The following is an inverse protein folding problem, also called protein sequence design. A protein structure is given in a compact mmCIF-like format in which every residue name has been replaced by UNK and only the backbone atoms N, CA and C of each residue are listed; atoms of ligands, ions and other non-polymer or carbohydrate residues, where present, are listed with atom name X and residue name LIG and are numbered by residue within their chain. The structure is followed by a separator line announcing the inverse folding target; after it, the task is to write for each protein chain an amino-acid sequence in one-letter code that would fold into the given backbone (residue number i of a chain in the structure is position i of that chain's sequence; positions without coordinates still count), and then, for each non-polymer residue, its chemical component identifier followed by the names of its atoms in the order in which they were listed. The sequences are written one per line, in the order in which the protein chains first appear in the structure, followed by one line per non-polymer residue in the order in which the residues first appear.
data_IF_740220295094
#
_entry.id   IF_740220295094
#
_cell.length_a   1.000
_cell.length_b   1.000
_cell.length_c   1.000
_cell.angle_alpha   90.00
_cell.angle_beta   90.00
_cell.angle_gamma   90.00
#
_symmetry.space_group_name_H-M   'P 1'
#
loop_
_entity.id
_entity.type
_entity.pdbx_description
1 polymer ?
#
# COMPACT_ATOMS: atom_id res chain seq x y z
N UNK A 1 -1.79 12.36 -21.05
CA UNK A 1 -2.91 11.40 -21.80
C UNK A 1 -3.58 10.88 -20.96
N UNK A 2 -5.23 10.51 -20.79
CA UNK A 2 -5.34 9.74 -20.04
C UNK A 2 -4.94 8.36 -18.75
N UNK A 3 -4.49 7.77 -20.20
CA UNK A 3 -3.55 6.11 -19.46
C UNK A 3 -2.89 6.52 -18.86
N UNK A 4 -1.41 7.69 -18.94
CA UNK A 4 -0.14 7.86 -18.49
C UNK A 4 -0.68 8.28 -16.78
N UNK A 5 -1.74 9.05 -16.68
CA UNK A 5 -2.21 9.61 -15.29
C UNK A 5 -2.56 8.17 -14.55
N UNK A 6 -3.67 7.68 -15.22
CA UNK A 6 -4.27 6.05 -14.57
C UNK A 6 -2.68 5.14 -14.12
N UNK A 7 -1.76 5.40 -15.27
CA UNK A 7 -0.71 4.60 -14.61
C UNK A 7 0.07 4.86 -13.13
N UNK A 8 0.35 6.16 -13.39
CA UNK A 8 1.23 6.92 -12.37
C UNK A 8 0.37 7.05 -10.90
N UNK A 9 -0.77 7.31 -10.84
CA UNK A 9 -1.64 6.83 -9.83
C UNK A 9 -1.40 5.49 -9.18
N UNK A 10 -1.72 4.11 -10.03
CA UNK A 10 -1.53 2.78 -9.29
C UNK A 10 -0.13 2.54 -9.03
N UNK A 11 0.68 3.38 -9.57
CA UNK A 11 2.52 3.23 -9.07
C UNK A 11 2.59 3.57 -8.03
N UNK A 12 2.20 4.86 -7.66
CA UNK A 12 2.09 5.86 -6.23
C UNK A 12 1.18 4.80 -5.29
N UNK A 13 0.01 4.28 -5.99
CA UNK A 13 -0.40 3.32 -4.78
C UNK A 13 0.18 1.94 -4.25
N UNK A 14 0.53 1.75 -4.96
CA UNK A 14 1.86 0.55 -4.87
C UNK A 14 2.85 1.28 -4.17
N UNK A 15 3.38 2.11 -4.10
CA UNK A 15 4.10 2.82 -3.43
C UNK A 15 3.83 2.97 -1.90
N UNK A 16 2.80 3.21 -1.76
CA UNK A 16 2.05 3.41 -0.76
C UNK A 16 2.01 1.88 0.38
N UNK A 17 1.72 0.86 -0.28
CA UNK A 17 1.89 -0.45 0.12
C UNK A 17 3.68 -0.85 0.79
N UNK A 18 3.97 -0.28 -0.55
CA UNK A 18 5.72 -0.68 -0.31
C UNK A 18 6.28 -0.28 0.88
N UNK A 19 6.20 1.41 1.24
CA UNK A 19 6.29 1.67 2.01
C UNK A 19 6.20 1.55 3.51
N UNK A 20 4.65 1.08 3.71
CA UNK A 20 4.36 0.31 4.98
C UNK A 20 4.88 -0.67 4.81
N UNK A 21 5.20 -1.19 4.04
CA UNK A 21 5.58 -2.79 4.45
C UNK A 21 7.14 -2.98 4.74
N UNK A 22 7.92 -1.55 4.18
CA UNK A 22 9.18 -1.86 4.84
C UNK A 22 8.90 -1.07 5.94
N UNK A 23 8.29 -0.15 6.35
CA UNK A 23 8.16 0.26 8.20
C UNK A 23 7.94 -1.31 8.60
N UNK A 24 7.05 -2.08 8.48
CA UNK A 24 6.46 -2.99 9.28
C UNK A 24 7.49 -3.99 9.96
N UNK A 25 8.45 -3.82 8.78
CA UNK A 25 10.26 -4.92 8.96
C UNK A 25 11.25 -4.24 9.29
N UNK A 26 11.22 -3.29 8.85
CA UNK A 26 12.62 -2.11 9.10
C UNK A 26 12.80 -1.85 10.51
N UNK A 27 11.28 -1.02 11.38
CA UNK A 27 11.35 -0.39 11.62
C UNK A 27 11.06 1.19 11.94
N UNK A 28 11.97 1.31 10.66
CA UNK A 28 12.72 2.98 10.67
C UNK A 28 11.70 3.59 9.77
N UNK A 29 11.67 4.82 10.15
CA UNK A 29 10.70 6.45 9.90
C UNK A 29 10.96 6.43 8.35
N UNK A 30 11.93 6.41 7.74
CA UNK A 30 12.43 6.43 6.25
C UNK A 30 11.80 5.45 5.41
N UNK A 31 11.06 4.36 6.23
CA UNK A 31 10.48 3.50 5.16
C UNK A 31 9.51 4.31 4.76
N UNK A 32 8.57 5.08 5.81
CA UNK A 32 7.59 5.39 5.87
C UNK A 32 7.32 6.76 4.19
N UNK A 33 8.74 7.30 3.84
CA UNK A 33 8.69 8.13 2.52
C UNK A 33 8.20 7.64 1.59
N UNK A 34 8.17 6.35 1.58
CA UNK A 34 7.22 6.05 -0.04
C UNK A 34 5.59 5.78 0.19
N UNK A 35 5.30 5.80 1.75
CA UNK A 35 3.95 5.56 2.03
C UNK A 35 3.25 6.90 2.16
N UNK A 36 3.82 8.18 2.41
CA UNK A 36 3.68 9.66 2.91
C UNK A 36 3.33 10.14 0.88
N UNK A 37 4.83 9.99 0.26
CA UNK A 37 4.77 10.66 -0.91
C UNK A 37 3.48 9.70 -1.77
N UNK A 38 3.58 8.14 -1.78
CA UNK A 38 2.31 7.30 -3.06
C UNK A 38 1.06 8.10 -2.43
N UNK A 39 0.47 8.12 -1.21
CA UNK A 39 -0.37 8.61 -0.46
C UNK A 39 -0.97 10.35 -1.22
N UNK A 40 0.28 10.98 -0.53
CA UNK A 40 -0.42 12.85 -1.81
C UNK A 40 -0.15 12.51 -3.16
N UNK A 41 0.45 11.79 -3.99
CA UNK A 41 0.74 11.76 -5.53
C UNK A 41 -0.45 10.93 -5.84
N UNK A 42 -1.40 9.58 -5.19
CA UNK A 42 -2.06 8.77 -5.29
C UNK A 42 -3.66 9.94 -5.33
N UNK A 43 -4.10 10.31 -4.20
CA UNK A 43 -4.95 11.54 -4.04
C UNK A 43 -5.22 12.36 -4.96
N UNK A 44 -3.56 13.35 -5.28
CA UNK A 44 -3.76 14.42 -6.16
C UNK A 44 -4.11 13.99 -7.98
N UNK A 45 -3.46 12.54 -8.04
CA UNK A 45 -3.67 12.14 -9.46
C UNK A 45 -4.91 11.91 -9.21
N UNK A 46 -5.84 10.97 -8.53
CA UNK A 46 -7.39 10.97 -8.79
C UNK A 46 -8.09 11.98 -9.00
N UNK A 47 -7.89 12.98 -7.69
CA UNK A 47 -8.47 14.28 -8.18
C UNK A 47 -8.40 15.19 -9.49
N UNK A 48 -7.24 14.84 -10.10
CA UNK A 48 -6.56 15.73 -11.45
C UNK A 48 -7.36 15.09 -12.74
N UNK A 49 -7.39 13.83 -12.81
CA UNK A 49 -7.77 12.71 -13.63
C UNK A 49 -9.61 12.65 -13.53
N UNK A 50 -10.46 13.15 -12.59
CA UNK A 50 -11.86 13.17 -12.29
C UNK A 50 -12.08 14.94 -13.37
N UNK A 51 -11.22 15.61 -13.16
CA UNK A 51 -11.38 16.96 -13.95
C UNK A 51 -11.26 16.71 -15.29
N UNK A 52 -10.28 16.02 -15.86
CA UNK A 52 -9.60 16.14 -17.10
C UNK A 52 -10.84 14.69 -17.73
N UNK A 53 -11.59 13.52 -17.09
CA UNK A 53 -12.64 12.87 -17.41
C UNK A 53 -14.21 13.28 -17.31
N UNK A 54 -14.22 14.97 -17.15
CA UNK A 54 -15.49 15.09 -16.33
C UNK A 54 -16.77 15.10 -17.35
N UNK A 55 -16.97 15.00 -18.18
CA UNK A 55 -18.02 14.81 -19.49
C UNK A 55 -18.20 13.41 -19.08
N UNK A 56 -17.71 12.57 -18.57
CA UNK A 56 -18.05 10.87 -18.45
C UNK A 56 -18.49 10.68 -17.02
N UNK A 57 -19.51 10.79 -16.21
CA UNK A 57 -19.78 10.45 -15.09
C UNK A 57 -19.49 9.69 -14.21
N UNK A 58 -19.38 8.11 -15.32
CA UNK A 58 -19.03 7.09 -14.80
C UNK A 58 -17.72 6.81 -14.39
N UNK A 59 -16.89 7.37 -15.08
CA UNK A 59 -15.35 7.20 -14.81
C UNK A 59 -15.13 8.37 -13.83
N UNK A 60 -15.65 9.18 -13.67
CA UNK A 60 -15.61 10.31 -11.97
C UNK A 60 -15.98 9.08 -11.36
N UNK A 61 -17.25 8.97 -11.13
CA UNK A 61 -17.54 7.89 -10.22
C UNK A 61 -16.59 6.83 -9.88
N UNK A 62 -16.38 6.11 -10.76
CA UNK A 62 -15.25 4.71 -10.45
C UNK A 62 -13.73 5.17 -9.80
N UNK A 63 -13.68 6.38 -10.34
CA UNK A 63 -12.16 7.07 -9.71
C UNK A 63 -12.70 7.51 -8.32
N UNK A 64 -13.82 7.99 -7.76
CA UNK A 64 -14.06 8.16 -6.22
C UNK A 64 -14.34 6.51 -5.74
N UNK A 65 -14.77 5.77 -6.15
CA UNK A 65 -15.23 4.64 -5.94
C UNK A 65 -13.49 4.07 -4.57
N UNK A 66 -12.50 4.37 -6.01
CA UNK A 66 -11.03 3.84 -5.94
C UNK A 66 -10.11 4.47 -4.60
N UNK A 67 -10.80 5.76 -5.06
CA UNK A 67 -10.35 6.60 -3.69
C UNK A 67 -10.82 6.81 -2.38
N UNK A 68 -12.10 5.83 -2.33
CA UNK A 68 -13.07 5.75 -1.17
C UNK A 68 -12.13 4.02 -0.83
N UNK A 69 -12.23 3.34 -1.44
CA UNK A 69 -11.37 2.19 -1.39
C UNK A 69 -10.24 2.24 -0.56
N UNK A 70 -9.45 2.46 -1.27
CA UNK A 70 -8.16 3.51 -0.70
C UNK A 70 -7.87 3.47 0.43
N UNK A 71 -8.87 5.28 0.74
CA UNK A 71 -8.62 5.33 2.09
C UNK A 71 -9.46 4.55 3.49
N UNK A 72 -10.43 3.78 3.06
CA UNK A 72 -10.65 2.83 4.32
C UNK A 72 -10.06 1.68 4.43
N UNK A 73 -8.92 1.32 3.53
CA UNK A 73 -7.84 0.06 3.91
C UNK A 73 -6.70 1.13 4.47
N UNK A 74 -6.96 2.02 4.22
CA UNK A 74 -5.50 2.77 4.75
C UNK A 74 -6.16 2.92 6.30
N UNK A 75 -7.50 3.77 6.57
CA UNK A 75 -7.74 3.91 8.17
C UNK A 75 -8.19 2.27 8.49
N UNK A 76 -8.44 1.27 7.64
CA UNK A 76 -8.82 0.20 8.40
C UNK A 76 -7.40 -0.79 9.39
N UNK A 77 -6.48 -0.96 8.06
CA UNK A 77 -5.46 -2.06 7.71
C UNK A 77 -3.93 -1.20 8.15
N UNK A 78 -3.76 -0.12 7.72
CA UNK A 78 -2.20 0.49 7.28
C UNK A 78 -1.65 1.63 8.42
N UNK A 79 -3.07 2.28 8.94
CA UNK A 79 -2.16 3.35 10.10
C UNK A 79 -2.38 2.40 11.11
N UNK A 80 -3.44 1.91 11.86
CA UNK A 80 -3.58 0.54 12.66
C UNK A 80 -1.91 -0.16 13.09
N UNK A 81 -1.99 -0.80 11.64
CA UNK A 81 -0.66 -1.43 11.82
C UNK A 81 0.82 -0.81 12.30
N UNK A 82 0.78 0.76 11.38
CA UNK A 82 2.30 1.21 11.71
C UNK A 82 2.04 1.81 13.04
N UNK A 83 0.50 2.58 13.56
CA UNK A 83 0.42 2.48 15.02
C UNK A 83 0.89 1.83 15.79
N UNK A 84 0.68 0.40 15.97
CA UNK A 84 1.33 -1.06 16.64
C UNK A 84 3.05 -0.94 16.44
N UNK A 85 2.85 -0.60 15.06
CA UNK A 85 4.49 -0.94 14.95
C UNK A 85 5.45 0.33 16.19
N UNK A 86 4.83 1.61 15.81
CA UNK A 86 5.81 2.55 16.29
C UNK A 86 5.34 2.60 18.36
N UNK A 87 4.55 1.47 18.20
CA UNK A 87 4.06 1.14 19.99
C UNK A 87 5.10 0.67 20.87
N UNK A 88 5.52 -0.38 19.54
CA UNK A 88 6.78 -1.09 20.26
C UNK A 88 8.05 -1.26 20.02
N UNK A 89 7.55 -0.17 19.20
CA UNK A 89 8.98 1.28 20.04
C UNK A 89 10.67 0.54 18.34
N UNK A 90 11.88 0.90 18.88
CA UNK A 90 12.63 0.22 18.08
C UNK A 90 13.40 -0.78 18.77
N UNK A 91 12.77 -1.96 19.78
CA UNK A 91 12.12 -3.18 20.06
C UNK A 91 13.04 -4.14 18.81
N UNK A 92 14.41 -4.25 18.63
CA UNK A 92 14.79 -5.02 17.48
C UNK A 92 13.89 -4.86 16.27
N UNK A 93 14.68 -4.21 15.07
CA UNK A 93 15.28 -4.23 13.80
C UNK A 93 15.36 -5.63 13.23
N UNK A 94 14.46 -6.19 11.74
CA UNK A 94 14.62 -7.53 11.28
C UNK A 94 16.51 -7.68 11.01
N UNK A 95 17.40 -6.88 11.51
CA UNK A 95 19.05 -7.03 11.50
C UNK A 95 19.39 -7.66 13.26
N UNK A 96 18.38 -6.87 14.41
CA UNK A 96 18.57 -7.38 15.43
C UNK A 96 18.17 -9.11 15.45
N UNK A 97 16.90 -9.58 15.11
CA UNK A 97 16.54 -10.47 14.96
C UNK A 97 17.60 -11.75 14.12
N UNK A 98 18.47 -11.16 13.54
CA UNK A 98 19.33 -12.43 12.88
C UNK A 98 20.23 -12.89 13.79
N UNK A 99 20.87 -11.37 14.65
CA UNK A 99 21.96 -12.19 15.91
C UNK A 99 21.23 -12.53 17.07
N UNK A 100 20.00 -11.97 17.29
CA UNK A 100 19.27 -13.06 18.45
C UNK A 100 18.88 -14.06 18.13
N UNK A 101 18.22 -14.35 17.04
CA UNK A 101 17.69 -16.26 16.58
C UNK A 101 19.04 -16.94 16.57
N UNK A 102 20.34 -16.46 16.56
CA UNK A 102 21.59 -17.50 16.64
C UNK A 102 21.58 -17.79 18.72
N UNK A 103 21.38 -16.71 19.25
CA UNK A 103 21.76 -17.23 20.83
C UNK A 103 20.55 -17.10 21.59
N UNK A 104 18.60 -16.79 21.44
CA UNK A 104 18.44 -17.05 22.42
C UNK A 104 16.59 -17.23 22.07
N UNK A 105 16.24 -18.39 22.23
CA UNK A 105 14.79 -19.09 22.72
C UNK A 105 13.54 -17.80 22.20
N UNK A 106 14.15 -17.27 20.86
CA UNK A 106 12.90 -15.85 20.97
C UNK A 106 11.20 -16.53 20.15
N UNK A 107 10.76 -17.31 20.74
CA UNK A 107 9.60 -17.80 20.09
C UNK A 107 7.96 -18.09 20.20
N UNK A 108 7.69 -16.45 21.12
CA UNK A 108 6.26 -16.30 20.94
C UNK A 108 5.97 -14.79 20.31
N UNK A 109 6.76 -13.98 20.65
CA UNK A 109 6.24 -12.17 20.05
C UNK A 109 6.46 -12.71 18.67
N UNK A 110 7.62 -12.47 17.95
CA UNK A 110 7.79 -12.39 16.68
C UNK A 110 6.82 -13.52 15.42
N UNK A 111 6.86 -14.90 15.82
CA UNK A 111 5.96 -15.69 14.67
C UNK A 111 4.42 -15.27 14.55
N UNK A 112 4.17 -14.71 15.65
CA UNK A 112 2.30 -14.05 15.91
C UNK A 112 2.41 -12.85 15.09
N UNK A 113 2.99 -11.73 15.60
CA UNK A 113 2.72 -10.27 14.85
C UNK A 113 3.41 -10.41 13.15
N UNK A 114 4.33 -11.38 12.71
CA UNK A 114 4.80 -11.18 11.04
C UNK A 114 3.72 -11.62 10.54
N UNK A 115 3.23 -13.13 11.11
CA UNK A 115 1.78 -13.69 10.22
C UNK A 115 0.69 -13.25 10.14
N UNK A 116 0.07 -12.84 11.39
CA UNK A 116 -1.05 -12.00 11.69
C UNK A 116 -1.33 -10.42 10.81
N UNK A 117 -0.04 -9.92 10.91
CA UNK A 117 0.04 -8.32 9.88
C UNK A 117 0.01 -9.01 8.45
N UNK A 118 0.97 -9.92 8.09
CA UNK A 118 1.15 -10.26 6.70
C UNK A 118 -0.63 -11.02 5.82
N UNK A 119 -1.40 -11.84 6.90
CA UNK A 119 -2.38 -12.46 6.62
C UNK A 119 -3.27 -11.15 5.96
N UNK A 120 -3.38 -10.50 7.49
CA UNK A 120 -4.74 -9.51 7.46
C UNK A 120 -4.66 -7.99 6.17
N UNK A 121 -3.23 -8.17 5.94
CA UNK A 121 -2.73 -7.33 4.68
C UNK A 121 -3.11 -7.74 3.67
N UNK A 122 -2.97 -9.03 3.25
CA UNK A 122 -3.24 -9.99 2.05
C UNK A 122 -4.50 -9.72 1.75
N UNK A 123 -5.78 -9.94 2.82
CA UNK A 123 -6.63 -10.35 2.53
C UNK A 123 -7.45 -9.18 2.41
N UNK A 124 -7.30 -7.98 3.29
CA UNK A 124 -8.45 -6.60 2.99
C UNK A 124 -7.60 -5.19 1.60
N UNK A 125 -6.40 -5.99 1.44
CA UNK A 125 -5.86 -4.91 0.15
C UNK A 125 -7.01 -4.47 -1.16
N UNK A 126 -7.20 -3.64 -1.36
CA UNK A 126 -7.74 -2.82 -2.63
C UNK A 126 -7.35 -4.25 -3.86
N UNK A 127 -8.36 -4.49 -4.57
CA UNK A 127 -8.04 -5.81 -5.58
C UNK A 127 -7.34 -4.60 -6.94
N UNK A 128 -7.57 -3.73 -6.77
CA UNK A 128 -6.32 -3.03 -8.13
C UNK A 128 -5.15 -2.82 -7.22
N UNK A 129 -4.70 -2.85 -6.43
CA UNK A 129 -3.24 -2.45 -5.92
C UNK A 129 -2.79 -4.25 -6.03
N UNK A 130 -3.69 -5.03 -5.61
CA UNK A 130 -3.39 -6.84 -5.99
C UNK A 130 -3.11 -6.90 -7.38
N UNK A 131 -3.61 -6.78 -7.87
CA UNK A 131 -3.76 -6.64 -9.69
C UNK A 131 -2.18 -6.08 -10.03
N UNK A 132 -2.38 -4.68 -10.05
CA UNK A 132 -0.73 -4.07 -10.09
C UNK A 132 0.41 -4.41 -9.86
N UNK A 133 0.46 -5.09 -8.50
CA UNK A 133 1.88 -5.74 -8.25
C UNK A 133 1.84 -7.38 -8.56
N UNK A 134 0.82 -7.86 -9.01
CA UNK A 134 1.06 -9.32 -9.62
C UNK A 134 1.21 -9.10 -11.65
N UNK A 135 1.03 -7.63 -12.21
CA UNK A 135 1.08 -7.51 -13.44
C UNK A 135 2.51 -7.73 -13.54
N UNK A 136 3.41 -8.35 -13.73
CA UNK A 136 5.06 -8.75 -14.41
C UNK A 136 4.97 -8.65 -15.94
N UNK A 137 3.62 -8.86 -16.37
CA UNK A 137 3.00 -8.64 -18.33
C UNK A 137 2.72 -7.54 -18.82
N UNK A 138 3.06 -6.95 -19.84
CA UNK A 138 2.29 -5.74 -20.23
C UNK A 138 1.29 -5.41 -20.78
N UNK A 139 0.47 -7.01 -21.16
CA UNK A 139 -0.99 -6.95 -21.14
C UNK A 139 -1.90 -7.02 -20.23
N UNK A 140 -1.49 -6.79 -19.07
CA UNK A 140 -2.72 -6.80 -18.03
C UNK A 140 -2.40 -5.37 -17.18
N UNK A 141 -1.27 -4.70 -17.33
CA UNK A 141 -1.60 -2.97 -17.20
C UNK A 141 -2.92 -2.61 -18.14
N UNK A 142 -3.49 -2.88 -19.10
CA UNK A 142 -4.46 -2.40 -20.38
C UNK A 142 -5.71 -2.88 -19.44
N UNK A 143 -5.76 -3.88 -18.63
CA UNK A 143 -7.00 -4.51 -18.01
C UNK A 143 -7.16 -3.40 -16.90
N UNK A 144 -5.94 -3.11 -16.26
CA UNK A 144 -5.62 -1.82 -15.21
C UNK A 144 -6.52 -0.89 -15.22
N UNK A 145 -6.29 -0.25 -16.54
CA UNK A 145 -6.90 1.13 -17.05
C UNK A 145 -8.44 1.22 -17.19
N UNK A 146 -8.47 0.01 -17.44
CA UNK A 146 -10.82 -0.11 -17.22
C UNK A 146 -10.75 -0.03 -16.02
N UNK A 147 -10.50 0.19 -14.88
CA UNK A 147 -10.89 0.34 -13.89
C UNK A 147 -11.04 2.03 -13.75
N UNK A 148 -10.19 2.87 -14.33
CA UNK A 148 -10.05 4.25 -14.50
C UNK A 148 -10.85 4.77 -16.08
N UNK A 149 -11.14 3.72 -17.02
CA UNK A 149 -11.68 4.24 -18.20
C UNK A 149 -13.09 3.07 -18.68
#
# INVERSE_FOLDING_TARGET
MVLASATKIIGSAVDIETGMRGYLLAGKEDFLDPYNQGEKTTYAGIEALQEVVNDNPAQVERLGEAAKILHDWQADVTEPAIALRREIGDAKTMNDMADLVGEARGKVVSTNFGVRSASSFSEKRPCWINVARNSRRPRVLLSMTSIFL
#
